data_IF_239520384128
#
_entry.id   IF_239520384128
#
_cell.length_a   1.000
_cell.length_b   1.000
_cell.length_c   1.000
_cell.angle_alpha   90.00
_cell.angle_beta   90.00
_cell.angle_gamma   90.00
#
_symmetry.space_group_name_H-M   'P 1'
#
loop_
_entity.id
_entity.type
_entity.pdbx_description
1 polymer ?
#
# COMPACT_ATOMS: atom_id res chain seq x y z
N UNK A 1 -20.76 -19.37 -2.06
CA UNK A 1 -20.30 -21.21 -1.73
C UNK A 1 -20.04 -21.77 -2.44
N UNK A 2 -21.00 -22.07 -3.39
CA UNK A 2 -19.98 -22.53 -5.10
C UNK A 2 -18.90 -22.85 -5.13
N UNK A 3 -18.22 -21.57 -5.89
CA UNK A 3 -17.25 -21.38 -6.09
C UNK A 3 -16.31 -21.51 -5.25
N UNK A 4 -16.34 -21.89 -3.89
CA UNK A 4 -15.23 -22.32 -2.58
C UNK A 4 -15.46 -24.09 -2.77
N UNK A 5 -16.74 -24.78 -3.09
CA UNK A 5 -17.10 -25.85 -2.57
C UNK A 5 -16.26 -26.61 -4.41
N UNK A 6 -15.95 -26.11 -5.40
CA UNK A 6 -15.26 -26.28 -6.27
C UNK A 6 -13.87 -26.76 -6.45
N UNK A 7 -12.89 -25.86 -5.40
CA UNK A 7 -11.68 -25.84 -5.05
C UNK A 7 -11.62 -26.60 -3.52
N UNK A 8 -12.68 -26.49 -2.79
CA UNK A 8 -12.02 -27.32 -1.08
C UNK A 8 -13.21 -28.45 -0.73
N UNK A 9 -13.09 -29.47 -0.82
CA UNK A 9 -13.86 -30.59 -0.27
C UNK A 9 -14.27 -31.28 0.44
N UNK A 10 -13.26 -30.42 1.69
CA UNK A 10 -13.71 -30.38 3.44
C UNK A 10 -14.76 -29.97 3.66
N UNK A 11 -15.39 -30.89 4.28
CA UNK A 11 -17.02 -30.33 4.73
C UNK A 11 -16.90 -29.67 5.76
N UNK A 12 -16.36 -29.83 7.19
CA UNK A 12 -15.62 -28.88 8.40
C UNK A 12 -15.17 -27.30 8.12
N UNK A 13 -13.89 -27.17 7.00
CA UNK A 13 -13.72 -25.79 6.39
C UNK A 13 -15.02 -25.19 5.52
N UNK A 14 -15.33 -26.14 4.79
CA UNK A 14 -16.82 -25.20 4.16
C UNK A 14 -17.99 -24.71 4.65
N UNK A 15 -18.08 -25.56 6.05
CA UNK A 15 -18.89 -25.46 7.16
C UNK A 15 -18.56 -23.63 8.05
N UNK A 16 -16.87 -23.78 8.17
CA UNK A 16 -16.44 -22.75 8.67
C UNK A 16 -16.54 -21.63 8.02
N UNK A 17 -16.21 -21.38 6.63
CA UNK A 17 -16.30 -20.56 5.66
C UNK A 17 -17.65 -20.09 6.01
N UNK A 18 -18.67 -20.99 5.35
CA UNK A 18 -20.20 -20.51 5.53
C UNK A 18 -20.47 -19.68 6.83
N UNK A 19 -20.31 -19.99 7.91
CA UNK A 19 -20.39 -19.05 9.74
C UNK A 19 -19.88 -17.88 9.21
N UNK A 20 -18.81 -17.53 8.33
CA UNK A 20 -17.86 -16.41 8.43
C UNK A 20 -18.31 -15.46 7.42
N UNK A 21 -19.34 -16.32 6.65
CA UNK A 21 -20.51 -15.31 5.21
C UNK A 21 -21.80 -15.24 5.95
N UNK A 22 -21.71 -15.85 7.01
CA UNK A 22 -23.47 -15.48 7.46
C UNK A 22 -23.15 -14.78 9.39
N UNK A 23 -21.40 -14.10 9.29
CA UNK A 23 -21.49 -13.23 10.79
C UNK A 23 -22.28 -11.71 10.65
N UNK A 24 -23.31 -11.44 11.04
CA UNK A 24 -23.28 -10.06 11.09
C UNK A 24 -22.41 -9.42 11.18
N UNK A 25 -22.72 -7.79 10.30
CA UNK A 25 -22.34 -6.91 10.46
C UNK A 25 -22.88 -5.80 11.57
N UNK A 26 -21.08 -5.61 12.71
CA UNK A 26 -21.67 -4.55 13.43
C UNK A 26 -20.80 -3.39 13.20
N UNK A 27 -21.34 -2.05 13.29
CA UNK A 27 -21.37 -0.79 13.08
C UNK A 27 -21.69 0.06 14.42
N UNK A 28 -20.65 0.12 15.20
CA UNK A 28 -20.83 1.06 16.79
C UNK A 28 -21.72 0.38 17.54
N UNK A 29 -22.89 0.59 17.44
CA UNK A 29 -23.65 -0.89 18.48
C UNK A 29 -24.99 -1.48 17.56
N UNK A 30 -25.03 -1.06 16.49
CA UNK A 30 -26.01 -1.11 15.32
C UNK A 30 -25.46 -2.98 14.41
N UNK A 31 -26.14 -4.23 14.77
CA UNK A 31 -26.27 -4.85 13.91
C UNK A 31 -26.95 -5.76 13.07
N UNK A 32 -26.39 -5.70 11.70
CA UNK A 32 -27.94 -6.32 10.85
C UNK A 32 -26.64 -7.65 10.07
N UNK A 33 -27.84 -8.54 9.42
CA UNK A 33 -26.99 -9.88 8.51
C UNK A 33 -26.35 -9.40 7.30
N UNK A 34 -25.75 -9.50 7.06
CA UNK A 34 -25.08 -9.30 5.57
C UNK A 34 -26.38 -10.23 4.44
N UNK A 35 -26.49 -8.77 3.46
CA UNK A 35 -27.59 -9.36 2.83
C UNK A 35 -26.95 -9.98 1.30
N UNK A 36 -25.69 -9.80 1.02
CA UNK A 36 -24.65 -9.98 -0.01
C UNK A 36 -23.07 -10.05 -0.08
N UNK A 37 -22.06 -10.97 -0.13
CA UNK A 37 -20.93 -10.45 -0.33
C UNK A 37 -20.06 -10.91 1.40
N UNK A 38 -19.41 -10.64 1.72
CA UNK A 38 -18.70 -10.28 3.18
C UNK A 38 -18.35 -9.29 3.42
N UNK A 39 -18.84 -8.79 4.71
CA UNK A 39 -18.56 -7.00 5.00
C UNK A 39 -17.01 -6.75 4.76
N UNK A 40 -16.83 -5.13 4.53
CA UNK A 40 -15.95 -4.85 4.25
C UNK A 40 -14.83 -4.90 5.38
N UNK A 41 -13.64 -5.63 5.10
CA UNK A 41 -12.13 -5.63 6.26
C UNK A 41 -12.40 -7.34 7.30
N UNK A 42 -13.42 -8.37 6.09
CA UNK A 42 -13.26 -9.26 7.14
C UNK A 42 -12.01 -10.19 6.41
N UNK A 43 -11.41 -10.96 7.50
CA UNK A 43 -10.08 -11.71 6.72
C UNK A 43 -10.20 -12.68 5.58
N UNK A 44 -11.22 -13.50 5.61
CA UNK A 44 -11.64 -13.94 4.21
C UNK A 44 -11.54 -13.50 2.90
N UNK A 45 -12.21 -11.96 3.04
CA UNK A 45 -11.93 -10.97 1.67
C UNK A 45 -11.43 -11.83 0.74
N UNK A 46 -9.77 -11.21 1.18
CA UNK A 46 -8.69 -11.70 -0.03
C UNK A 46 -8.84 -13.11 -0.54
N UNK A 47 -8.68 -14.07 0.36
CA UNK A 47 -9.21 -15.37 -0.15
C UNK A 47 -10.25 -15.33 -0.73
N UNK A 48 -11.18 -15.45 -0.75
CA UNK A 48 -12.67 -15.07 -1.02
C UNK A 48 -12.09 -14.84 -2.82
N UNK A 49 -11.89 -13.38 -2.81
CA UNK A 49 -11.61 -12.76 -3.85
C UNK A 49 -10.24 -13.47 -4.63
N UNK A 50 -9.60 -14.07 -4.17
CA UNK A 50 -8.58 -15.02 -4.99
C UNK A 50 -9.39 -16.51 -5.53
N UNK A 51 -10.57 -17.27 -4.44
CA UNK A 51 -11.32 -18.32 -5.43
C UNK A 51 -12.10 -17.84 -6.44
N UNK A 52 -12.46 -16.55 -6.66
CA UNK A 52 -13.73 -16.12 -7.42
C UNK A 52 -13.62 -15.39 -8.65
N UNK A 53 -12.12 -14.73 -8.58
CA UNK A 53 -11.64 -13.61 -9.58
C UNK A 53 -11.24 -14.94 -10.87
N UNK A 54 -10.32 -15.92 -10.47
CA UNK A 54 -9.95 -16.79 -11.64
C UNK A 54 -10.01 -16.85 -12.99
N UNK A 55 -11.37 -17.09 -12.90
CA UNK A 55 -12.11 -16.95 -14.71
C UNK A 55 -12.10 -15.96 -15.29
N UNK A 56 -12.00 -14.39 -14.29
CA UNK A 56 -11.95 -13.32 -15.45
C UNK A 56 -10.41 -13.09 -15.45
N UNK A 57 -9.65 -13.49 -14.97
CA UNK A 57 -7.59 -13.38 -15.34
C UNK A 57 -7.81 -14.96 -16.17
N UNK A 58 -8.49 -15.98 -16.63
CA UNK A 58 -8.01 -16.68 -17.79
C UNK A 58 -9.07 -16.05 -19.09
N UNK A 59 -9.96 -15.32 -18.74
CA UNK A 59 -10.73 -14.62 -19.99
C UNK A 59 -10.32 -13.92 -20.18
N UNK A 60 -9.25 -13.15 -19.52
CA UNK A 60 -8.48 -11.93 -19.92
C UNK A 60 -7.31 -12.74 -20.83
N UNK A 61 -6.43 -13.86 -20.16
CA UNK A 61 -5.46 -14.03 -21.07
C UNK A 61 -6.05 -14.80 -21.87
N UNK A 62 -6.98 -15.28 -22.46
CA UNK A 62 -7.65 -16.34 -23.58
C UNK A 62 -8.08 -15.21 -24.79
N UNK A 63 -8.44 -13.91 -24.39
CA UNK A 63 -8.38 -12.35 -25.29
C UNK A 63 -7.09 -11.47 -25.43
N UNK A 64 -5.93 -12.36 -25.19
CA UNK A 64 -4.69 -11.86 -25.51
C UNK A 64 -4.47 -11.02 -24.53
N UNK A 65 -4.90 -10.13 -23.48
CA UNK A 65 -4.60 -8.86 -22.45
C UNK A 65 -3.36 -9.95 -21.48
N UNK A 66 -2.38 -9.04 -21.36
CA UNK A 66 -1.34 -8.88 -19.91
C UNK A 66 -2.02 -8.57 -19.12
N UNK A 67 -2.71 -9.15 -17.49
CA UNK A 67 -3.12 -8.35 -16.85
C UNK A 67 -1.74 -9.02 -15.75
N UNK A 68 -2.13 -8.01 -14.86
CA UNK A 68 -1.89 -8.53 -13.01
C UNK A 68 -2.53 -8.00 -12.02
N UNK A 69 -3.17 -9.14 -11.55
CA UNK A 69 -4.33 -9.03 -10.42
C UNK A 69 -4.04 -8.92 -9.02
N UNK A 70 -4.05 -8.61 -8.19
CA UNK A 70 -3.95 -8.43 -6.83
C UNK A 70 -5.05 -8.48 -5.60
N UNK A 71 -5.51 -9.83 -4.96
CA UNK A 71 -7.07 -9.83 -4.49
C UNK A 71 -7.79 -9.30 -5.86
N UNK A 72 -8.89 -8.51 -5.14
CA UNK A 72 -9.70 -7.00 -6.37
C UNK A 72 -9.44 -6.53 -7.36
N UNK A 73 -8.12 -5.97 -7.12
CA UNK A 73 -7.71 -4.72 -7.64
C UNK A 73 -7.02 -5.41 -8.63
N UNK A 74 -6.61 -5.16 -10.13
CA UNK A 74 -6.32 -5.67 -11.10
C UNK A 74 -6.01 -4.21 -12.50
N UNK A 75 -5.01 -4.63 -12.60
CA UNK A 75 -4.14 -3.78 -13.95
C UNK A 75 -4.16 -4.32 -15.43
N UNK A 76 -4.87 -4.23 -16.76
CA UNK A 76 -4.35 -4.84 -17.54
C UNK A 76 -3.95 -4.29 -18.63
N UNK A 77 -2.55 -4.30 -18.91
CA UNK A 77 -1.57 -3.65 -20.24
C UNK A 77 -2.29 -3.49 -21.64
N UNK A 78 -2.67 -2.58 -22.17
CA UNK A 78 -2.61 -2.58 -23.83
C UNK A 78 -2.04 -1.43 -24.80
N UNK A 79 -2.02 -1.70 -25.56
CA UNK A 79 -0.99 -1.22 -26.52
C UNK A 79 -1.52 0.59 -26.68
N UNK A 80 -3.06 0.24 -27.55
CA UNK A 80 -3.91 1.29 -28.08
C UNK A 80 -5.39 1.34 -26.48
N UNK A 81 -5.67 2.81 -27.18
CA UNK A 81 -6.38 3.11 -26.10
C UNK A 81 -7.68 2.02 -26.88
N UNK A 82 -8.01 2.07 -28.17
CA UNK A 82 -9.28 1.25 -28.05
C UNK A 82 -8.99 -0.43 -27.73
N UNK A 83 -7.79 -1.00 -27.64
CA UNK A 83 -7.73 -2.30 -27.05
C UNK A 83 -7.77 -1.65 -25.54
N UNK A 84 -7.78 -0.77 -24.44
CA UNK A 84 -7.84 -0.74 -22.90
C UNK A 84 -9.59 -0.80 -23.25
N UNK A 85 -10.08 -0.23 -23.67
CA UNK A 85 -11.75 0.39 -23.91
C UNK A 85 -12.60 -1.30 -24.36
N UNK A 86 -11.59 -1.97 -25.28
CA UNK A 86 -12.44 -3.29 -25.68
C UNK A 86 -12.07 -4.32 -23.96
N UNK A 87 -10.58 -3.84 -23.37
CA UNK A 87 -10.03 -4.59 -21.88
C UNK A 87 -11.44 -4.48 -21.01
N UNK A 88 -11.80 -2.75 -21.17
CA UNK A 88 -12.20 -2.58 -19.81
C UNK A 88 -14.09 -2.64 -20.29
N UNK A 89 -14.38 -3.39 -21.49
CA UNK A 89 -15.90 -3.35 -21.85
C UNK A 89 -16.15 -5.13 -21.56
N UNK A 90 -15.17 -6.17 -21.58
CA UNK A 90 -14.56 -6.98 -21.55
C UNK A 90 -14.42 -7.35 -19.87
N UNK A 91 -14.22 -6.81 -19.23
CA UNK A 91 -13.95 -7.00 -17.46
C UNK A 91 -15.47 -6.61 -16.83
N UNK A 92 -16.10 -5.62 -17.54
CA UNK A 92 -17.14 -5.23 -16.85
C UNK A 92 -18.67 -5.73 -17.38
N UNK A 93 -18.62 -6.65 -18.35
CA UNK A 93 -19.79 -7.29 -19.23
C UNK A 93 -19.11 -8.73 -18.47
N UNK A 94 -18.12 -9.32 -17.97
CA UNK A 94 -18.17 -10.54 -17.20
C UNK A 94 -18.43 -10.21 -15.86
N UNK A 95 -18.39 -9.10 -15.04
CA UNK A 95 -18.10 -8.64 -13.82
C UNK A 95 -19.97 -8.53 -13.35
N UNK A 96 -21.04 -8.20 -14.64
CA UNK A 96 -21.93 -7.54 -14.38
C UNK A 96 -22.69 -9.08 -14.36
N UNK A 97 -22.27 -10.27 -15.27
CA UNK A 97 -22.71 -11.15 -14.89
C UNK A 97 -22.49 -12.32 -14.14
N UNK A 98 -21.47 -11.87 -13.15
CA UNK A 98 -21.18 -12.72 -12.15
C UNK A 98 -21.88 -11.99 -10.60
N UNK A 99 -22.91 -10.66 -11.11
CA UNK A 99 -23.12 -9.97 -9.78
C UNK A 99 -22.22 -8.75 -9.12
N UNK A 100 -21.01 -8.93 -9.80
CA UNK A 100 -19.83 -7.44 -9.38
C UNK A 100 -20.10 -6.12 -9.86
N UNK A 101 -19.83 -5.40 -9.19
CA UNK A 101 -19.69 -4.05 -9.58
C UNK A 101 -17.80 -3.22 -9.67
N UNK A 102 -17.72 -2.60 -10.87
CA UNK A 102 -16.37 -1.98 -10.59
C UNK A 102 -16.29 -0.85 -9.69
N UNK A 103 -15.72 -0.29 -9.27
CA UNK A 103 -16.07 0.89 -8.14
C UNK A 103 -15.72 2.32 -9.39
N UNK A 104 -16.80 2.95 -9.72
CA UNK A 104 -16.67 4.10 -11.06
C UNK A 104 -15.04 4.85 -10.95
N UNK A 105 -14.67 5.84 -10.06
CA UNK A 105 -13.51 7.31 -9.53
C UNK A 105 -12.54 6.07 -9.83
N UNK A 106 -12.28 4.33 -9.46
CA UNK A 106 -11.08 3.44 -9.25
C UNK A 106 -10.98 2.36 -10.36
N UNK A 107 -11.69 2.47 -11.39
CA UNK A 107 -11.58 1.66 -12.72
C UNK A 107 -11.39 2.96 -13.61
N UNK A 108 -10.46 2.86 -14.31
CA UNK A 108 -10.09 3.65 -15.20
C UNK A 108 -9.17 3.29 -16.50
N UNK A 109 -9.03 3.92 -17.34
CA UNK A 109 -8.04 3.78 -18.41
C UNK A 109 -7.18 4.78 -18.27
N UNK A 110 -5.96 5.07 -18.44
CA UNK A 110 -4.80 5.28 -18.05
C UNK A 110 -3.99 5.88 -19.26
N UNK A 111 -3.18 6.83 -19.68
CA UNK A 111 -1.94 6.77 -20.69
C UNK A 111 -0.82 6.94 -19.95
N UNK A 112 -0.06 5.74 -19.82
CA UNK A 112 1.29 5.54 -19.22
C UNK A 112 2.77 6.52 -19.76
N UNK A 113 2.19 6.89 -21.19
CA UNK A 113 3.38 7.63 -21.96
C UNK A 113 3.93 8.99 -20.80
N UNK A 114 2.41 9.07 -20.35
CA UNK A 114 2.64 10.81 -20.58
C UNK A 114 2.73 11.10 -18.65
N UNK A 115 3.72 11.93 -18.80
CA UNK A 115 3.92 12.93 -17.20
C UNK A 115 3.09 12.63 -16.14
N UNK A 116 2.17 13.58 -16.66
CA UNK A 116 0.91 14.01 -15.59
C UNK A 116 -0.45 13.07 -15.64
N UNK A 117 -0.04 12.18 -16.52
CA UNK A 117 -1.31 10.82 -17.11
C UNK A 117 -0.33 9.71 -15.95
N UNK A 118 -0.69 8.87 -15.39
CA UNK A 118 -0.71 7.59 -14.83
C UNK A 118 -1.51 7.10 -13.87
N UNK A 119 -1.19 5.46 -13.39
CA UNK A 119 -1.27 4.93 -12.88
C UNK A 119 -1.05 4.36 -11.68
N UNK A 120 -2.02 4.09 -10.52
CA UNK A 120 -1.73 3.59 -8.83
C UNK A 120 -1.86 2.17 -8.84
N UNK A 121 -1.01 1.21 -8.68
CA UNK A 121 -1.26 0.07 -8.54
C UNK A 121 -0.80 -0.31 -6.75
N UNK A 122 -0.90 -1.12 -6.35
CA UNK A 122 -0.12 -1.57 -5.05
C UNK A 122 0.73 -0.56 -4.72
N UNK A 123 0.30 0.80 -3.90
CA UNK A 123 0.98 1.89 -3.07
C UNK A 123 1.99 2.28 -4.07
N UNK A 124 2.31 2.09 -5.38
CA UNK A 124 3.08 2.37 -6.35
C UNK A 124 2.76 3.37 -7.34
N UNK A 125 2.84 4.68 -8.18
CA UNK A 125 2.69 5.51 -9.14
C UNK A 125 3.41 5.20 -10.34
N UNK A 126 3.05 4.81 -11.02
CA UNK A 126 3.69 4.40 -13.15
C UNK A 126 3.58 5.91 -13.77
N UNK A 127 4.11 6.16 -14.02
CA UNK A 127 4.35 7.68 -14.82
C UNK A 127 5.33 7.30 -15.76
N UNK A 128 5.13 7.36 -17.26
CA UNK A 128 6.04 8.03 -18.19
C UNK A 128 7.92 6.80 -17.89
N UNK A 129 7.76 5.92 -17.54
CA UNK A 129 8.82 4.84 -17.48
C UNK A 129 9.18 5.12 -15.95
N UNK A 130 8.50 5.90 -15.08
CA UNK A 130 9.04 5.42 -13.68
C UNK A 130 7.89 5.34 -12.82
N UNK A 131 8.65 4.31 -11.86
CA UNK A 131 8.04 3.81 -10.75
C UNK A 131 8.04 4.51 -9.67
N UNK A 132 7.53 5.53 -8.60
CA UNK A 132 7.78 6.16 -8.02
C UNK A 132 6.69 5.72 -6.73
N UNK A 133 7.16 5.79 -5.49
CA UNK A 133 6.17 5.32 -4.58
C UNK A 133 4.48 6.50 -4.46
N UNK A 134 3.40 6.04 -4.33
CA UNK A 134 2.01 6.88 -4.45
C UNK A 134 2.47 7.87 -3.06
N UNK A 135 1.78 9.21 -3.61
CA UNK A 135 2.06 10.27 -2.46
C UNK A 135 1.29 9.98 -1.23
N UNK A 136 0.32 9.32 -1.19
CA UNK A 136 -0.90 8.96 -0.40
C UNK A 136 0.05 8.06 0.80
N UNK A 137 0.65 7.11 0.02
CA UNK A 137 1.28 6.01 1.15
C UNK A 137 2.46 6.75 1.25
N UNK A 138 3.52 7.54 1.00
CA UNK A 138 4.37 8.41 1.53
C UNK A 138 3.91 9.18 2.50
N UNK A 139 3.06 10.11 2.33
CA UNK A 139 2.46 10.65 3.32
C UNK A 139 1.98 10.04 4.61
N UNK A 140 1.32 8.82 4.64
CA UNK A 140 0.75 7.95 5.81
C UNK A 140 2.43 7.53 6.35
N UNK A 141 3.43 7.49 5.61
CA UNK A 141 4.67 7.00 6.12
C UNK A 141 5.30 7.86 6.79
N UNK A 142 5.04 9.37 6.25
CA UNK A 142 5.92 10.56 7.00
C UNK A 142 5.21 10.70 8.37
N UNK A 143 3.30 10.06 8.61
CA UNK A 143 2.90 10.68 9.56
C UNK A 143 2.96 9.82 10.80
N UNK A 144 3.41 8.51 10.29
CA UNK A 144 3.81 7.30 11.22
C UNK A 144 5.54 7.46 12.01
N UNK A 145 6.13 8.20 10.81
CA UNK A 145 7.70 8.47 11.70
C UNK A 145 7.26 9.75 12.67
N UNK A 146 6.43 10.99 12.13
CA UNK A 146 6.25 11.89 12.57
C UNK A 146 5.69 11.72 14.22
N UNK A 147 4.35 10.66 14.78
CA UNK A 147 3.75 9.90 15.67
C UNK A 147 5.22 9.59 16.70
N UNK A 148 6.53 9.06 16.25
CA UNK A 148 7.67 8.31 16.63
C UNK A 148 9.07 9.09 16.91
N UNK A 149 8.79 10.26 16.18
CA UNK A 149 10.10 11.12 16.11
C UNK A 149 9.18 12.35 16.99
N UNK A 150 8.46 12.75 18.12
CA UNK A 150 7.52 14.09 18.60
C UNK A 150 8.81 15.00 18.93
N UNK A 151 8.60 16.23 18.86
CA UNK A 151 10.30 17.19 19.66
C UNK A 151 10.28 16.60 20.81
N UNK A 152 9.32 16.92 21.42
CA UNK A 152 10.02 16.68 22.93
C UNK A 152 9.76 14.91 23.25
N UNK A 153 9.75 13.89 22.50
CA UNK A 153 10.18 12.65 22.94
C UNK A 153 11.28 12.40 24.00
N UNK A 154 10.97 11.91 25.17
CA UNK A 154 11.78 11.30 26.18
C UNK A 154 12.58 10.06 25.82
N UNK A 155 13.17 9.65 26.37
CA UNK A 155 14.28 8.14 26.14
C UNK A 155 15.66 8.43 25.14
N UNK A 156 16.32 7.44 25.27
CA UNK A 156 18.14 8.09 24.55
C UNK A 156 17.70 7.98 23.07
N UNK A 157 18.64 8.32 22.61
CA UNK A 157 18.73 8.00 20.76
C UNK A 157 18.42 6.89 20.57
N UNK A 158 19.19 6.03 21.24
CA UNK A 158 19.34 4.42 20.57
C UNK A 158 17.85 4.11 20.64
N UNK A 159 17.26 3.81 22.06
CA UNK A 159 16.59 3.26 21.82
C UNK A 159 14.91 3.95 20.99
N UNK A 160 15.04 5.16 20.58
CA UNK A 160 14.21 5.66 19.76
C UNK A 160 14.83 5.13 18.11
N UNK A 161 15.85 5.30 17.85
CA UNK A 161 16.70 4.53 15.92
C UNK A 161 15.97 2.92 16.39
N UNK A 162 16.27 2.68 17.43
CA UNK A 162 15.87 0.92 17.30
C UNK A 162 14.26 0.70 17.00
N UNK A 163 12.99 1.47 17.69
CA UNK A 163 11.91 2.11 17.66
C UNK A 163 11.36 1.98 16.12
N UNK A 164 12.47 2.52 15.62
CA UNK A 164 12.04 3.52 14.20
C UNK A 164 12.36 2.53 13.42
N UNK A 165 13.26 2.06 13.82
CA UNK A 165 14.10 0.68 12.48
C UNK A 165 13.51 -0.54 11.72
N UNK A 166 12.57 -0.99 12.51
CA UNK A 166 11.58 -1.95 11.99
C UNK A 166 10.34 -1.14 11.05
N UNK A 167 10.12 -0.06 11.71
CA UNK A 167 8.83 1.03 10.12
C UNK A 167 9.91 1.23 9.31
N UNK A 168 11.43 1.07 9.27
CA UNK A 168 11.68 2.26 8.37
C UNK A 168 12.32 0.59 7.26
N UNK A 169 12.90 -0.49 7.53
CA UNK A 169 13.38 -1.65 7.18
C UNK A 169 11.72 -2.30 6.18
N UNK A 170 10.83 -2.29 7.12
CA UNK A 170 9.95 -3.03 6.90
C UNK A 170 8.87 -2.18 5.77
N UNK A 171 9.06 -0.96 5.55
CA UNK A 171 8.82 0.24 4.34
C UNK A 171 9.65 0.11 2.86
N UNK A 172 10.80 0.02 3.61
CA UNK A 172 12.11 0.16 2.18
C UNK A 172 11.88 -1.61 1.41
N UNK A 173 12.02 -2.75 2.16
CA UNK A 173 11.19 -3.92 1.31
C UNK A 173 10.33 -4.00 0.59
N UNK A 174 9.13 -3.13 1.15
CA UNK A 174 7.52 -3.02 0.19
C UNK A 174 8.26 -2.21 -1.27
N UNK A 175 9.33 -0.61 -0.10
CA UNK A 175 8.97 0.01 -1.63
C UNK A 175 10.42 -0.15 -2.61
N UNK A 176 10.62 -0.87 -2.57
CA UNK A 176 12.27 -1.20 -2.94
C UNK A 176 12.67 -0.96 -4.09
N UNK A 177 11.33 -0.93 -4.86
CA UNK A 177 11.40 -1.14 -6.59
C UNK A 177 11.29 0.38 -6.91
N UNK A 178 10.89 1.45 -6.11
CA UNK A 178 10.72 2.72 -6.21
C UNK A 178 11.99 3.57 -6.18
N UNK A 179 11.98 5.19 -6.75
CA UNK A 179 12.84 5.65 -7.47
C UNK A 179 13.70 6.11 -6.02
N UNK A 180 14.90 5.80 -6.42
CA UNK A 180 15.94 6.45 -5.11
C UNK A 180 15.89 7.27 -4.52
N UNK A 181 15.11 9.06 -5.27
CA UNK A 181 15.10 9.80 -4.62
C UNK A 181 14.56 9.86 -3.78
N UNK A 182 13.27 8.98 -3.89
CA UNK A 182 11.98 9.07 -2.84
C UNK A 182 12.71 8.91 -1.33
N UNK A 183 14.13 7.48 -1.38
CA UNK A 183 14.64 7.17 0.18
C UNK A 183 15.59 8.09 0.26
N UNK A 184 16.19 8.81 -0.51
CA UNK A 184 17.43 10.23 -0.15
C UNK A 184 16.38 11.41 0.63
N UNK A 185 15.53 11.80 0.17
CA UNK A 185 14.15 12.52 0.44
C UNK A 185 13.98 12.14 2.03
N UNK A 186 13.72 10.71 2.30
CA UNK A 186 13.41 10.18 3.47
C UNK A 186 13.66 10.04 4.57
N UNK A 187 15.47 9.33 4.11
CA UNK A 187 16.49 9.71 5.19
C UNK A 187 16.60 11.16 5.65
N UNK A 188 16.81 12.28 4.92
CA UNK A 188 16.97 13.47 5.21
C UNK A 188 15.72 14.01 5.90
N UNK A 189 14.75 13.33 5.69
CA UNK A 189 12.99 13.64 6.79
C UNK A 189 13.37 13.46 8.11
N UNK A 190 13.76 11.97 8.19
CA UNK A 190 13.95 11.48 9.27
C UNK A 190 14.97 12.11 10.24
N UNK A 191 16.18 12.24 9.74
CA UNK A 191 17.43 12.95 10.63
C UNK A 191 16.72 14.39 10.79
N UNK A 192 16.05 14.97 10.08
CA UNK A 192 15.84 16.06 10.37
C UNK A 192 15.13 16.29 11.89
N UNK A 193 14.19 15.07 11.60
CA UNK A 193 12.84 14.69 12.85
C UNK A 193 13.84 14.58 13.84
N UNK A 194 14.76 13.91 14.32
CA UNK A 194 15.94 13.49 15.17
C UNK A 194 16.73 14.54 15.78
N UNK A 195 17.09 14.95 14.72
CA UNK A 195 18.03 16.78 15.22
C UNK A 195 16.82 17.42 15.85
N UNK A 196 15.92 17.71 15.27
CA UNK A 196 14.93 18.51 16.33
C UNK A 196 14.65 17.90 17.52
N UNK A 197 14.57 16.91 17.73
CA UNK A 197 14.64 15.83 19.01
C UNK A 197 16.09 16.97 19.99
N UNK A 198 17.07 16.42 19.54
CA UNK A 198 18.52 16.71 19.58
C UNK A 198 18.58 18.33 20.31
N UNK A 199 17.94 19.16 19.44
CA UNK A 199 18.07 20.12 19.80
C UNK A 199 17.05 21.37 20.96
N UNK A 200 15.81 20.41 20.99
CA UNK A 200 15.16 20.84 21.89
C UNK A 200 15.60 20.56 22.92
N UNK A 201 16.45 19.24 23.55
CA UNK A 201 17.02 18.49 24.65
C UNK A 201 18.27 19.57 24.78
N UNK A 202 18.61 20.22 24.33
CA UNK A 202 19.49 21.34 24.34
C UNK A 202 19.37 22.38 24.60
N UNK A 203 18.07 22.64 24.59
CA UNK A 203 17.15 23.70 25.26
C UNK A 203 17.96 24.85 23.67
N UNK A 204 17.97 24.11 22.47
CA UNK A 204 17.81 25.24 21.22
C UNK A 204 16.83 25.38 21.00
N UNK A 205 15.99 26.81 20.18
CA UNK A 205 15.35 27.11 19.56
C UNK A 205 15.73 26.20 18.21
N UNK A 206 14.06 25.95 17.15
CA UNK A 206 14.12 25.61 16.03
C UNK A 206 14.23 24.09 15.54
N UNK A 207 14.05 23.61 14.42
CA UNK A 207 13.34 22.62 13.68
C UNK A 207 14.65 21.34 12.94
N UNK A 208 15.76 21.70 13.40
CA UNK A 208 16.90 20.75 12.94
C UNK A 208 17.25 20.52 11.22
N UNK A 209 16.50 22.30 10.82
CA UNK A 209 17.06 22.44 9.39
C UNK A 209 18.28 23.01 9.52
N UNK A 210 19.01 23.68 10.23
CA UNK A 210 19.98 24.46 10.18
C UNK A 210 21.61 23.78 9.40
N UNK A 211 22.34 24.92 8.43
CA UNK A 211 23.52 23.77 8.20
C UNK A 211 24.18 23.63 9.84
N UNK A 212 24.22 24.45 10.56
CA UNK A 212 24.83 24.20 12.00
C UNK A 212 24.54 23.01 12.78
N UNK A 213 23.53 22.31 12.50
CA UNK A 213 22.54 21.04 13.57
C UNK A 213 23.30 20.05 12.20
N UNK A 214 23.27 19.96 10.54
CA UNK A 214 24.55 19.28 10.10
C UNK A 214 25.57 18.71 10.39
N UNK A 215 26.37 20.13 11.06
CA UNK A 215 27.63 19.99 11.01
C UNK A 215 28.05 19.18 12.37
N UNK A 216 26.84 19.53 13.88
CA UNK A 216 26.85 18.93 15.28
C UNK A 216 26.78 17.80 15.24
N UNK A 217 25.45 17.11 14.53
CA UNK A 217 25.06 15.64 14.21
C UNK A 217 25.01 15.30 12.72
N UNK A 218 26.20 14.99 12.17
CA UNK A 218 26.49 14.41 11.00
C UNK A 218 25.89 13.33 10.79
N UNK A 219 25.51 12.77 9.61
CA UNK A 219 24.29 11.45 9.11
C UNK A 219 25.26 9.91 9.53
N UNK A 220 26.97 10.10 10.11
CA UNK A 220 27.47 9.12 10.51
C UNK A 220 27.13 9.23 12.01
N UNK A 221 26.88 9.99 12.77
CA UNK A 221 26.37 10.30 14.29
C UNK A 221 24.88 9.25 14.50
N UNK A 222 23.63 9.48 13.59
CA UNK A 222 22.99 8.90 13.51
C UNK A 222 22.87 7.36 13.47
N UNK A 223 23.74 6.97 11.79
CA UNK A 223 24.25 5.75 11.96
C UNK A 223 24.91 4.95 13.50
N UNK A 224 26.14 5.85 13.49
CA UNK A 224 26.87 5.27 15.02
C UNK A 224 25.66 4.96 16.37
N UNK A 225 24.78 5.61 16.28
CA UNK A 225 23.68 5.00 17.18
C UNK A 225 22.47 4.03 16.33
N UNK A 226 22.34 3.43 15.61
CA UNK A 226 22.23 2.58 15.36
C UNK A 226 21.33 2.85 13.60
N UNK A 227 20.78 3.81 13.47
CA UNK A 227 19.90 4.19 12.97
C UNK A 227 19.74 3.65 11.11
N UNK A 228 18.76 2.93 10.79
CA UNK A 228 18.92 2.48 9.42
C UNK A 228 18.38 3.40 8.82
N UNK A 229 19.65 3.37 7.12
CA UNK A 229 19.76 4.06 6.19
C UNK A 229 18.96 3.47 4.82
N UNK A 230 17.95 4.27 4.01
CA UNK A 230 17.52 3.58 3.17
C UNK A 230 18.70 3.78 1.82
N UNK A 231 19.87 4.14 2.36
CA UNK A 231 20.63 4.06 0.59
C UNK A 231 21.81 3.15 0.87
N UNK A 232 21.53 2.02 2.04
CA UNK A 232 22.43 0.77 1.89
C UNK A 232 21.63 -0.07 1.94
N UNK A 233 20.29 0.04 1.09
CA UNK A 233 19.48 -1.35 0.86
C UNK A 233 19.09 -1.25 -0.35
#
# INVERSE_FOLDING_TARGET
>A
MARVAERVSDGPLLQLVQRFLDQDILDGVERWPPITGTAQGSVLSPVLANLYLPPLDQLGSQAGYRSVRSADAAVILCQTQAEAEAALALVQAWTARQGLRLHPDKTRIVHYGEPEQGGEFLGYRFTAGIRSVRPKSLLARKDKIRQQTGRTRSGHLDDITAELNPILRGWVGYCKHARRTTFRALDSFVRRRLRAILRKREKRPGFGHAPSDQRRWPNSFFAQHGLFTFHEA
#
